data_IF_418938998460
#
_entry.id   IF_418938998460
#
_cell.length_a   1.000
_cell.length_b   1.000
_cell.length_c   1.000
_cell.angle_alpha   90.00
_cell.angle_beta   90.00
_cell.angle_gamma   90.00
#
_symmetry.space_group_name_H-M   'P 1'
#
loop_
_entity.id
_entity.type
_entity.pdbx_description
1 polymer ?
#
# COMPACT_ATOMS: atom_id res chain seq x y z
N UNK A 1 -0.71 -20.93 -5.93
CA UNK A 1 -1.90 -20.05 -6.82
C UNK A 1 -1.54 -18.56 -6.69
N UNK A 2 -1.20 -18.19 -8.17
CA UNK A 2 -0.35 -17.24 -8.58
C UNK A 2 -1.81 -16.40 -8.75
N UNK A 3 -1.70 -15.64 -7.41
CA UNK A 3 -2.62 -14.26 -7.03
C UNK A 3 -2.14 -13.24 -7.80
N UNK A 4 -2.90 -13.10 -8.94
CA UNK A 4 -2.77 -11.74 -9.74
C UNK A 4 -3.53 -10.58 -9.78
N UNK A 5 -3.09 -9.72 -9.10
CA UNK A 5 -3.64 -8.41 -9.24
C UNK A 5 -3.87 -7.21 -10.50
N UNK A 6 -4.96 -7.09 -10.71
CA UNK A 6 -5.03 -5.84 -11.82
C UNK A 6 -5.13 -4.62 -11.04
N UNK A 7 -3.95 -3.91 -12.83
CA UNK A 7 -3.96 -2.26 -12.24
C UNK A 7 -4.72 -1.59 -12.89
N UNK A 8 -5.33 -0.82 -12.75
CA UNK A 8 -5.68 0.48 -13.11
C UNK A 8 -5.10 1.33 -14.06
N UNK A 9 -5.35 1.81 -14.63
CA UNK A 9 -4.82 3.08 -15.77
C UNK A 9 -3.35 3.93 -15.32
N UNK A 10 -3.52 3.83 -13.84
CA UNK A 10 -2.23 4.59 -13.18
C UNK A 10 -1.40 3.93 -12.82
N UNK A 11 -1.56 2.40 -13.33
CA UNK A 11 -0.77 1.50 -12.35
C UNK A 11 -1.32 0.90 -10.82
N UNK A 12 -2.26 1.57 -10.51
CA UNK A 12 -2.24 1.28 -9.20
C UNK A 12 -3.13 0.36 -9.00
N UNK A 13 -2.90 -0.84 -7.74
CA UNK A 13 -3.61 -1.74 -7.13
C UNK A 13 -4.77 -1.28 -6.43
N UNK A 14 -6.12 -1.63 -7.00
CA UNK A 14 -7.14 -1.53 -5.61
C UNK A 14 -7.71 -2.52 -5.31
N UNK A 15 -8.04 -2.59 -3.61
CA UNK A 15 -7.96 -3.25 -2.69
C UNK A 15 -9.59 -3.11 -1.86
N UNK A 16 -10.15 -3.86 -1.50
CA UNK A 16 -11.17 -3.61 -1.03
C UNK A 16 -11.36 -4.46 0.11
N UNK A 17 -10.86 -5.55 0.69
CA UNK A 17 -10.99 -6.42 1.28
C UNK A 17 -9.42 -6.92 2.00
N UNK A 18 -9.96 -7.39 3.66
CA UNK A 18 -8.66 -7.45 4.32
C UNK A 18 -7.68 -9.02 3.85
N UNK A 19 -8.79 -9.80 2.90
CA UNK A 19 -8.13 -11.30 2.17
C UNK A 19 -6.88 -10.67 1.62
N UNK A 20 -7.35 -9.91 0.34
CA UNK A 20 -5.91 -8.97 -0.84
C UNK A 20 -5.11 -8.28 0.13
N UNK A 21 -5.19 -7.67 1.26
CA UNK A 21 -4.68 -6.42 2.03
C UNK A 21 -3.10 -7.81 2.66
N UNK A 22 -3.40 -8.99 3.42
CA UNK A 22 -2.98 -10.19 3.63
C UNK A 22 -1.98 -10.83 2.73
N UNK A 23 -2.58 -10.89 1.53
CA UNK A 23 -1.85 -11.40 0.40
C UNK A 23 -0.89 -10.85 -0.41
N UNK A 24 -0.95 -9.35 -0.27
CA UNK A 24 0.01 -8.41 -0.63
C UNK A 24 0.98 -8.39 0.14
N UNK A 25 1.07 -8.28 1.54
CA UNK A 25 1.95 -8.28 2.63
C UNK A 25 2.64 -10.04 2.79
N UNK A 26 2.08 -10.92 2.49
CA UNK A 26 2.75 -11.94 2.19
C UNK A 26 3.74 -11.94 1.88
N UNK A 27 2.84 -12.58 -0.20
CA UNK A 27 3.42 -12.27 -0.98
C UNK A 27 4.15 -11.28 -1.57
N UNK A 28 4.60 -10.09 -0.89
CA UNK A 28 5.69 -8.87 -1.16
C UNK A 28 5.27 -8.46 -2.75
N UNK A 29 4.43 -8.82 -3.41
CA UNK A 29 4.08 -8.25 -4.76
C UNK A 29 5.13 -8.75 -5.33
N UNK A 30 6.02 -10.09 -5.30
CA UNK A 30 7.21 -10.54 -6.25
C UNK A 30 6.53 -10.93 -7.78
N UNK A 31 4.96 -10.70 -7.64
CA UNK A 31 4.93 -11.13 -9.38
C UNK A 31 4.85 -10.04 -10.66
N UNK A 32 5.33 -10.37 -11.12
CA UNK A 32 5.97 -10.02 -12.83
C UNK A 32 5.98 -8.51 -13.31
N UNK A 33 6.89 -8.24 -13.99
CA UNK A 33 7.37 -7.13 -14.37
C UNK A 33 7.01 -5.58 -14.47
N UNK A 34 7.29 -5.45 -12.97
CA UNK A 34 7.75 -3.78 -12.72
C UNK A 34 9.20 -3.35 -12.80
N UNK A 35 9.82 -2.67 -13.79
CA UNK A 35 10.94 -2.20 -13.65
C UNK A 35 10.95 -0.73 -13.01
N UNK A 36 10.29 -1.09 -12.05
CA UNK A 36 9.77 -0.20 -10.85
C UNK A 36 9.81 -0.54 -9.21
N UNK A 37 10.67 -0.36 -8.47
CA UNK A 37 10.76 -1.63 -6.96
C UNK A 37 9.91 -0.93 -6.39
N UNK A 38 8.93 -0.07 -7.03
CA UNK A 38 7.63 0.16 -5.49
C UNK A 38 6.34 -0.16 -6.36
N UNK A 39 5.22 -0.90 -5.83
CA UNK A 39 4.21 -0.87 -5.99
C UNK A 39 3.07 -0.24 -5.40
N UNK A 40 2.20 0.63 -5.73
CA UNK A 40 1.24 1.42 -5.02
C UNK A 40 -0.43 0.75 -4.32
N UNK A 41 -0.79 0.64 -3.36
CA UNK A 41 -2.05 0.14 -3.54
C UNK A 41 -2.58 0.77 -2.48
N UNK A 42 -3.88 1.06 -3.18
CA UNK A 42 -5.17 1.98 -2.72
C UNK A 42 -5.87 1.36 -2.07
N UNK A 43 -6.12 1.23 -0.84
CA UNK A 43 -7.38 0.72 0.22
C UNK A 43 -8.85 2.12 -0.06
N UNK A 44 -9.96 1.12 -0.50
CA UNK A 44 -10.87 2.01 -0.40
C UNK A 44 -11.46 2.43 1.04
N UNK A 45 -11.09 3.05 1.77
CA UNK A 45 -11.32 3.70 3.08
C UNK A 45 -13.20 3.42 3.52
N UNK A 46 -14.23 3.37 2.38
CA UNK A 46 -15.25 3.47 2.56
C UNK A 46 -16.00 1.85 2.58
N UNK A 47 -15.29 0.93 2.19
CA UNK A 47 -15.54 -0.51 1.87
C UNK A 47 -15.03 -1.44 3.42
N UNK A 48 -16.55 -1.75 3.41
CA UNK A 48 -16.67 -2.49 4.93
C UNK A 48 -15.65 -3.27 5.24
N UNK A 49 -14.65 -4.33 4.14
CA UNK A 49 -13.57 -5.01 4.45
C UNK A 49 -12.44 -4.01 4.68
N UNK A 50 -12.37 -2.50 4.57
CA UNK A 50 -10.97 -2.15 5.22
C UNK A 50 -10.98 -1.82 6.77
N UNK A 51 -11.81 -1.96 7.39
CA UNK A 51 -12.37 -1.22 8.70
C UNK A 51 -10.93 -2.00 9.77
N UNK A 52 -11.06 -3.15 9.76
CA UNK A 52 -9.82 -4.09 10.64
C UNK A 52 -8.38 -3.45 10.13
N UNK A 53 -8.14 -3.39 8.73
CA UNK A 53 -7.18 -3.07 8.10
C UNK A 53 -6.44 -1.28 8.78
N UNK A 54 -7.35 -0.40 8.67
CA UNK A 54 -7.76 0.78 9.20
C UNK A 54 -7.15 0.88 10.73
N UNK A 55 -8.01 -0.20 11.93
CA UNK A 55 -7.71 -0.69 12.72
C UNK A 55 -6.24 -0.56 13.46
N UNK A 56 -5.93 -2.06 12.55
CA UNK A 56 -4.75 -1.99 12.84
C UNK A 56 -3.55 -1.43 12.67
N UNK A 57 -3.34 -0.26 11.78
CA UNK A 57 -2.53 0.84 11.46
C UNK A 57 -2.79 1.91 11.75
N UNK A 58 -3.73 2.30 12.69
CA UNK A 58 -4.18 3.04 13.27
C UNK A 58 -4.41 4.37 12.98
N UNK A 59 -5.20 3.92 11.45
CA UNK A 59 -6.00 5.28 10.35
C UNK A 59 -6.81 5.89 10.72
N UNK A 60 -6.62 7.33 11.90
CA UNK A 60 -7.83 7.89 11.99
C UNK A 60 -8.18 9.40 10.86
N UNK A 61 -7.08 9.68 9.90
CA UNK A 61 -7.52 10.65 9.25
C UNK A 61 -7.19 10.11 7.46
N UNK A 62 -7.59 10.58 7.03
CA UNK A 62 -7.31 10.41 5.72
C UNK A 62 -7.01 11.49 4.47
N UNK A 63 -6.51 11.84 4.06
CA UNK A 63 -5.84 10.40 3.04
C UNK A 63 -4.57 10.01 3.88
N UNK A 64 -4.36 8.71 4.05
CA UNK A 64 -3.35 8.14 4.89
C UNK A 64 -2.47 7.53 3.93
N UNK A 65 -0.82 7.40 4.35
CA UNK A 65 -0.18 6.91 3.13
C UNK A 65 1.18 6.04 3.77
N UNK A 66 0.65 4.84 4.03
CA UNK A 66 1.55 4.04 4.38
C UNK A 66 3.15 2.71 3.64
N UNK A 67 3.54 2.41 4.70
CA UNK A 67 5.22 2.28 3.57
C UNK A 67 5.66 0.92 3.89
N UNK A 68 5.78 -0.16 3.28
CA UNK A 68 5.81 -1.36 3.49
C UNK A 68 7.15 -2.02 2.61
N UNK A 69 7.81 -2.76 3.60
CA UNK A 69 8.82 -3.44 2.70
C UNK A 69 9.35 -4.82 3.20
N UNK A 70 9.16 -6.06 2.35
CA UNK A 70 9.24 -7.24 2.89
C UNK A 70 8.39 -8.02 4.06
N UNK A 71 6.35 -7.33 3.78
CA UNK A 71 5.78 -7.79 4.55
C UNK A 71 5.85 -6.13 5.71
N UNK A 72 6.85 -5.64 6.40
CA UNK A 72 6.95 -5.11 7.94
C UNK A 72 6.79 -3.33 7.18
N UNK A 73 5.98 -2.85 7.97
CA UNK A 73 6.39 -1.48 8.01
C UNK A 73 7.17 -0.23 8.25
N UNK A 74 8.22 0.11 7.56
CA UNK A 74 9.51 0.19 7.54
C UNK A 74 9.90 2.03 8.10
N UNK A 75 8.79 2.99 7.53
CA UNK A 75 8.17 4.55 7.69
C UNK A 75 7.36 4.79 8.26
N UNK A 76 7.49 5.84 8.91
CA UNK A 76 6.57 6.28 9.40
C UNK A 76 5.18 6.80 8.40
N UNK A 77 4.13 6.60 9.24
CA UNK A 77 2.82 6.82 7.98
C UNK A 77 2.82 8.69 7.70
N UNK A 78 1.95 8.93 6.77
CA UNK A 78 2.10 10.22 6.31
C UNK A 78 0.50 10.46 6.24
N UNK A 79 0.32 11.17 7.14
CA UNK A 79 -1.42 11.59 6.93
C UNK A 79 -1.66 13.21 6.66
N UNK A 80 -2.77 13.02 5.64
CA UNK A 80 -3.13 14.09 5.11
C UNK A 80 -2.55 13.99 3.92
N UNK A 81 -2.67 15.31 3.05
CA UNK A 81 -2.53 16.26 2.29
C UNK A 81 -1.02 16.64 1.67
N UNK A 82 -0.32 15.84 2.29
CA UNK A 82 1.13 16.17 2.89
C UNK A 82 2.13 15.91 1.58
N UNK A 83 2.30 16.56 0.79
CA UNK A 83 3.21 16.06 -0.60
C UNK A 83 4.40 16.16 -0.54
N UNK A 84 5.27 16.88 0.27
CA UNK A 84 6.96 16.79 0.13
C UNK A 84 7.18 15.67 1.28
N UNK A 85 6.42 15.68 2.86
CA UNK A 85 6.91 14.43 3.27
C UNK A 85 6.58 12.85 2.75
N UNK A 86 5.48 13.20 2.14
CA UNK A 86 4.86 11.63 1.11
C UNK A 86 6.29 11.77 0.06
N UNK A 87 6.54 12.39 -0.89
CA UNK A 87 7.63 12.77 -1.82
C UNK A 87 9.04 12.30 -1.14
N UNK A 88 9.15 12.07 -0.16
CA UNK A 88 10.73 11.98 0.67
C UNK A 88 10.65 10.28 1.22
N UNK A 89 9.20 9.98 1.44
CA UNK A 89 9.00 8.94 1.99
C UNK A 89 9.09 7.86 1.21
N UNK A 90 8.81 8.30 -0.38
CA UNK A 90 8.67 7.31 -1.75
C UNK A 90 10.49 7.02 -1.93
N UNK A 91 11.00 8.57 -1.97
CA UNK A 91 11.81 8.08 -2.56
C UNK A 91 13.18 7.40 -1.06
N UNK A 92 12.84 7.14 -0.17
CA UNK A 92 13.78 6.35 0.47
C UNK A 92 13.42 5.06 0.64
N UNK A 93 11.96 4.54 0.36
CA UNK A 93 11.72 3.31 0.22
C UNK A 93 11.75 2.94 -1.31
N UNK A 94 12.17 3.44 -2.19
CA UNK A 94 12.66 3.35 -3.33
C UNK A 94 14.22 3.23 -3.58
N UNK A 95 14.70 3.44 -2.40
CA UNK A 95 16.58 3.78 -2.28
C UNK A 95 17.11 2.31 -2.73
N UNK A 96 18.07 1.91 -3.35
CA UNK A 96 18.81 0.23 -3.60
C UNK A 96 19.15 -0.46 -1.96
#
# INVERSE_FOLDING_TARGET
MSTSFEKDEDGIVNIDTQADWDTILATGMTTTFSVRRLTFVKLNAGEEGVGPIKAAYNVEVLPAFLFFKDGEQVHTPVFGYKKKPLKEKVQLLAAP
#
